data_IF_584215682917
#
_entry.id   IF_584215682917
#
_cell.length_a   1.000
_cell.length_b   1.000
_cell.length_c   1.000
_cell.angle_alpha   90.00
_cell.angle_beta   90.00
_cell.angle_gamma   90.00
#
_symmetry.space_group_name_H-M   'P 1'
#
loop_
_entity.id
_entity.type
_entity.pdbx_description
1 polymer ?
#
# COMPACT_ATOMS: atom_id res chain seq x y z
N UNK A 1 18.46 -38.13 -14.33
CA UNK A 1 18.66 -37.61 -15.62
C UNK A 1 18.12 -37.66 -16.45
N UNK A 2 18.26 -38.54 -16.84
CA UNK A 2 17.57 -39.21 -18.40
C UNK A 2 16.25 -39.46 -18.33
N UNK A 3 16.21 -40.26 -17.07
CA UNK A 3 14.26 -40.18 -17.37
C UNK A 3 14.06 -38.88 -17.08
N UNK A 4 14.28 -38.05 -16.09
CA UNK A 4 13.83 -36.29 -16.33
C UNK A 4 13.90 -36.06 -17.54
N UNK A 5 14.82 -36.02 -18.02
CA UNK A 5 14.63 -35.46 -19.63
C UNK A 5 13.77 -36.41 -20.95
N UNK A 6 13.77 -37.35 -20.76
CA UNK A 6 13.18 -38.12 -21.43
C UNK A 6 11.28 -37.75 -20.93
N UNK A 7 10.81 -37.48 -20.06
CA UNK A 7 9.96 -37.42 -19.58
C UNK A 7 8.95 -35.87 -20.36
N UNK A 8 9.84 -34.50 -20.10
CA UNK A 8 9.91 -33.56 -20.46
C UNK A 8 9.85 -33.36 -22.02
N UNK A 9 10.35 -34.60 -22.63
CA UNK A 9 10.27 -34.28 -24.30
C UNK A 9 8.48 -34.16 -24.79
N UNK A 10 7.60 -34.49 -23.63
CA UNK A 10 6.52 -34.60 -24.00
C UNK A 10 5.51 -33.22 -23.82
N UNK A 11 6.56 -32.52 -23.13
CA UNK A 11 5.46 -31.16 -22.53
C UNK A 11 6.08 -29.83 -23.91
N UNK A 12 5.24 -29.45 -24.05
CA UNK A 12 4.54 -28.37 -25.13
C UNK A 12 5.56 -27.30 -25.12
N UNK A 13 5.69 -27.02 -23.66
CA UNK A 13 6.50 -25.39 -23.03
C UNK A 13 7.52 -26.15 -23.11
N UNK A 14 8.97 -25.31 -23.61
CA UNK A 14 10.20 -25.27 -23.75
C UNK A 14 10.62 -25.45 -22.47
N UNK A 15 11.54 -26.30 -21.87
CA UNK A 15 12.35 -26.65 -20.57
C UNK A 15 13.54 -26.87 -20.64
N UNK A 16 14.33 -25.99 -19.90
CA UNK A 16 16.01 -26.73 -19.74
C UNK A 16 16.06 -27.27 -18.48
N UNK A 17 16.84 -28.29 -18.41
CA UNK A 17 17.53 -28.63 -16.97
C UNK A 17 18.98 -28.81 -17.24
N UNK A 18 19.14 -28.34 -15.83
CA UNK A 18 20.79 -28.84 -15.59
C UNK A 18 21.09 -29.63 -14.92
N UNK A 19 22.42 -30.65 -15.11
CA UNK A 19 23.14 -31.94 -14.49
C UNK A 19 22.74 -31.79 -12.94
N UNK A 20 23.01 -32.57 -11.83
CA UNK A 20 22.84 -32.47 -10.58
C UNK A 20 24.11 -31.24 -10.26
N UNK A 21 24.05 -30.99 -9.57
CA UNK A 21 25.47 -30.52 -8.52
C UNK A 21 25.57 -31.14 -7.29
N UNK A 22 26.64 -30.94 -6.49
CA UNK A 22 27.24 -31.38 -5.46
C UNK A 22 26.65 -32.04 -4.28
N UNK A 23 25.31 -30.98 -4.16
CA UNK A 23 24.34 -30.75 -3.29
C UNK A 23 22.83 -32.37 -3.91
N UNK A 24 23.49 -32.46 -4.78
CA UNK A 24 22.19 -33.78 -5.56
C UNK A 24 20.93 -32.95 -5.80
N UNK A 25 21.37 -32.01 -6.25
CA UNK A 25 20.14 -30.80 -6.38
C UNK A 25 19.77 -30.53 -7.87
N UNK A 26 18.93 -30.40 -8.56
CA UNK A 26 18.39 -30.14 -9.88
C UNK A 26 18.08 -29.14 -10.34
N UNK A 27 18.51 -28.42 -11.41
CA UNK A 27 17.87 -26.62 -11.16
C UNK A 27 16.70 -27.24 -12.97
N UNK A 28 15.91 -26.76 -12.96
CA UNK A 28 15.12 -26.94 -13.92
C UNK A 28 14.64 -25.69 -14.67
N UNK A 29 14.02 -25.01 -15.82
CA UNK A 29 13.87 -24.17 -15.85
C UNK A 29 12.73 -24.62 -17.09
N UNK A 30 11.40 -23.79 -17.42
CA UNK A 30 10.35 -23.97 -18.03
C UNK A 30 9.41 -22.57 -18.77
N UNK A 31 9.83 -22.49 -19.87
CA UNK A 31 8.96 -20.89 -20.25
C UNK A 31 8.35 -20.84 -19.78
N UNK A 32 7.43 -20.38 -19.48
CA UNK A 32 5.50 -19.93 -19.91
C UNK A 32 5.16 -18.98 -20.76
N UNK A 33 4.19 -20.00 -21.45
CA UNK A 33 3.86 -20.16 -23.19
C UNK A 33 2.15 -19.45 -22.74
N UNK A 34 1.51 -19.81 -21.20
CA UNK A 34 0.28 -18.62 -21.23
C UNK A 34 -0.06 -18.14 -19.57
N UNK A 35 -0.18 -17.20 -19.86
CA UNK A 35 -0.21 -16.60 -18.12
C UNK A 35 -0.96 -17.54 -17.05
N UNK A 36 -0.35 -17.32 -15.98
CA UNK A 36 -0.80 -18.28 -14.65
C UNK A 36 -2.30 -17.97 -14.71
N UNK A 37 -2.72 -18.96 -13.96
CA UNK A 37 -4.20 -19.23 -13.14
C UNK A 37 -4.53 -17.52 -12.43
N UNK A 38 -3.42 -16.93 -11.62
CA UNK A 38 -3.32 -15.74 -10.40
C UNK A 38 -3.50 -15.07 -11.88
N UNK A 39 -2.82 -14.59 -12.58
CA UNK A 39 -3.01 -13.46 -13.76
C UNK A 39 -4.69 -13.31 -14.66
N UNK A 40 -4.75 -14.80 -14.61
CA UNK A 40 -6.07 -14.79 -15.48
C UNK A 40 -7.31 -14.83 -14.21
N UNK A 41 -7.52 -15.43 -13.36
CA UNK A 41 -8.42 -15.29 -12.28
C UNK A 41 -8.42 -14.18 -11.32
N UNK A 42 -7.26 -13.37 -11.00
CA UNK A 42 -7.20 -12.43 -10.17
C UNK A 42 -6.47 -10.82 -10.87
N UNK A 43 -7.05 -9.79 -10.76
CA UNK A 43 -6.48 -8.77 -10.57
C UNK A 43 -5.73 -8.14 -9.18
N UNK A 44 -5.48 -6.74 -9.62
CA UNK A 44 -4.40 -6.57 -8.47
C UNK A 44 -5.12 -5.64 -7.02
N UNK A 45 -4.67 -5.83 -6.10
CA UNK A 45 -5.74 -5.42 -5.28
C UNK A 45 -5.91 -4.22 -5.24
N UNK A 46 -7.68 -3.88 -5.07
CA UNK A 46 -7.81 -2.12 -4.97
C UNK A 46 -7.11 -1.29 -4.06
N UNK A 47 -6.96 -1.84 -3.06
CA UNK A 47 -6.38 -1.62 -1.37
C UNK A 47 -5.00 -0.98 -1.68
N UNK A 48 -3.86 -2.10 -2.15
CA UNK A 48 -2.90 -1.38 -1.90
C UNK A 48 -2.20 -1.23 -3.40
N UNK A 49 -3.23 -1.54 -4.53
CA UNK A 49 -2.90 -1.21 -5.83
C UNK A 49 -2.01 -2.59 -6.20
N UNK A 50 -1.90 -3.86 -5.70
CA UNK A 50 -0.64 -4.67 -5.58
C UNK A 50 0.83 -4.62 -5.14
N UNK A 51 0.41 -3.21 -4.11
CA UNK A 51 2.31 -3.37 -3.56
C UNK A 51 1.75 -4.56 -2.81
N UNK A 52 1.13 -4.93 -2.01
CA UNK A 52 1.56 -6.04 -0.56
C UNK A 52 1.73 -5.25 0.37
N UNK A 53 1.81 -3.78 0.42
CA UNK A 53 2.05 -3.40 1.84
C UNK A 53 1.32 -1.81 1.43
N UNK A 54 0.24 -0.99 2.55
CA UNK A 54 -0.28 0.00 2.60
C UNK A 54 0.77 1.03 3.67
N UNK A 55 0.78 2.31 3.80
CA UNK A 55 1.16 3.12 4.77
C UNK A 55 0.38 3.08 6.07
N UNK A 56 1.28 2.64 6.93
CA UNK A 56 1.39 3.12 8.58
C UNK A 56 0.32 4.18 9.11
N UNK A 57 -0.87 3.72 10.05
CA UNK A 57 -1.52 4.98 10.65
C UNK A 57 -0.49 6.17 11.21
N UNK A 58 0.93 5.98 11.65
CA UNK A 58 1.49 6.92 11.81
C UNK A 58 2.44 7.68 10.50
N UNK A 59 2.65 7.50 9.60
CA UNK A 59 2.98 7.50 8.46
C UNK A 59 1.97 8.71 7.38
N UNK A 60 1.08 8.04 7.82
CA UNK A 60 -0.13 9.03 7.51
C UNK A 60 -0.54 10.33 7.96
N UNK A 61 -0.63 10.15 9.56
CA UNK A 61 -0.38 11.26 10.71
C UNK A 61 0.52 12.17 10.29
N UNK A 62 1.91 12.18 9.88
CA UNK A 62 2.68 12.74 9.40
C UNK A 62 2.72 13.26 8.27
N UNK A 63 2.03 12.74 7.27
CA UNK A 63 1.91 13.81 5.80
C UNK A 63 0.63 14.60 5.99
N UNK A 64 -0.61 14.11 6.95
CA UNK A 64 -1.19 14.92 7.17
C UNK A 64 -0.55 16.26 7.78
N UNK A 65 0.21 16.24 8.46
CA UNK A 65 1.31 17.53 9.25
C UNK A 65 1.46 18.38 8.04
N UNK A 66 2.70 17.74 7.40
CA UNK A 66 3.34 18.04 6.23
C UNK A 66 2.34 18.83 5.48
N UNK A 67 1.10 18.55 4.83
CA UNK A 67 -0.13 19.07 4.10
C UNK A 67 -0.33 20.12 5.49
N UNK A 68 -0.71 19.89 6.32
CA UNK A 68 -1.29 21.08 7.10
C UNK A 68 0.05 22.32 7.33
N UNK A 69 1.27 21.94 7.38
CA UNK A 69 1.62 23.03 7.74
C UNK A 69 2.27 23.80 6.32
N UNK A 70 1.84 23.06 5.40
CA UNK A 70 2.00 23.75 3.84
C UNK A 70 0.79 24.55 3.59
N UNK A 71 -0.63 24.17 3.90
CA UNK A 71 -1.53 24.77 3.78
C UNK A 71 -1.92 26.16 4.66
N UNK A 72 -1.28 26.50 5.71
CA UNK A 72 -0.80 27.25 6.93
C UNK A 72 -0.63 28.48 6.38
N UNK A 73 0.32 28.62 5.00
CA UNK A 73 1.46 29.41 4.85
C UNK A 73 0.49 30.01 3.35
N UNK A 74 -0.49 29.19 3.04
CA UNK A 74 -1.39 29.48 1.78
C UNK A 74 -2.74 30.14 2.25
N UNK A 75 -3.45 29.99 3.75
CA UNK A 75 -4.57 30.32 3.69
C UNK A 75 -4.37 30.85 5.03
N UNK A 76 -4.55 32.37 5.28
CA UNK A 76 -4.72 33.06 6.18
C UNK A 76 -6.27 33.08 7.04
N UNK A 77 -7.45 33.04 5.82
CA UNK A 77 -8.42 33.56 6.60
C UNK A 77 -9.53 32.17 6.50
N UNK A 78 -9.50 31.31 7.29
CA UNK A 78 -10.44 30.06 7.53
C UNK A 78 -10.52 29.93 9.11
N UNK A 79 -11.86 29.82 9.14
CA UNK A 79 -12.44 29.58 10.99
C UNK A 79 -12.71 28.40 11.65
N UNK A 80 -12.94 27.42 10.50
CA UNK A 80 -13.00 25.87 11.25
C UNK A 80 -12.26 25.28 9.90
N UNK A 81 -11.60 24.40 10.04
CA UNK A 81 -11.16 23.17 9.12
C UNK A 81 -11.42 21.79 9.36
N UNK A 82 -12.18 20.84 8.56
CA UNK A 82 -12.28 19.38 8.92
C UNK A 82 -11.65 18.18 7.88
N UNK A 83 -11.00 17.71 8.81
CA UNK A 83 -10.17 16.65 8.25
C UNK A 83 -11.23 15.36 8.64
N UNK A 84 -11.14 14.85 7.12
CA UNK A 84 -11.87 13.25 6.75
C UNK A 84 -10.71 12.43 6.37
N UNK A 85 -10.97 11.56 7.63
CA UNK A 85 -9.55 10.40 7.52
C UNK A 85 -10.54 9.04 7.21
N UNK A 86 -9.79 7.92 7.52
CA UNK A 86 -10.30 6.53 7.55
C UNK A 86 -10.64 6.61 8.83
N UNK A 87 -11.33 5.72 9.69
CA UNK A 87 -11.77 5.29 10.86
C UNK A 87 -10.20 4.79 11.62
N UNK A 88 -9.45 4.37 11.44
CA UNK A 88 -8.01 3.61 12.05
C UNK A 88 -6.93 4.93 12.15
N UNK A 89 -7.07 5.76 10.81
CA UNK A 89 -6.45 7.18 11.32
C UNK A 89 -6.77 7.89 12.32
N UNK A 90 -8.46 8.07 12.29
CA UNK A 90 -8.68 9.23 13.42
C UNK A 90 -8.65 8.13 15.38
N UNK A 91 -8.84 7.45 14.96
CA UNK A 91 -8.20 6.28 15.78
C UNK A 91 -7.07 6.84 16.67
N UNK A 92 -5.94 6.50 15.43
CA UNK A 92 -4.20 6.50 15.72
C UNK A 92 -3.77 8.04 16.02
N UNK A 93 -4.97 9.20 15.53
CA UNK A 93 -4.66 10.32 15.97
C UNK A 93 -5.23 10.74 17.38
N UNK A 94 -6.06 10.40 17.52
CA UNK A 94 -6.91 10.43 18.51
C UNK A 94 -6.20 10.08 20.21
N UNK A 95 -5.48 8.86 19.74
CA UNK A 95 -4.78 8.02 20.96
C UNK A 95 -3.32 7.87 20.81
N UNK A 96 -2.42 7.10 19.55
CA UNK A 96 -1.07 7.16 19.35
C UNK A 96 -0.25 8.48 19.24
N UNK A 97 -0.88 9.40 18.28
CA UNK A 97 -0.50 10.11 17.65
C UNK A 97 -0.88 11.20 18.01
N UNK A 98 -1.23 11.74 19.54
CA UNK A 98 -1.59 12.66 19.99
C UNK A 98 -0.79 14.16 19.55
N UNK A 99 0.12 13.91 19.72
CA UNK A 99 1.02 15.39 19.47
C UNK A 99 0.68 16.02 18.24
N UNK A 100 0.62 14.42 17.18
CA UNK A 100 0.46 14.88 15.71
C UNK A 100 -0.40 15.96 15.53
N UNK A 101 -1.79 16.02 16.24
CA UNK A 101 -2.81 16.28 15.92
C UNK A 101 -2.60 17.49 16.76
N UNK A 102 -2.42 17.71 18.14
CA UNK A 102 -1.88 19.31 18.48
C UNK A 102 -1.18 20.21 18.12
N UNK A 103 -0.21 19.45 16.77
CA UNK A 103 0.56 20.61 15.76
C UNK A 103 -0.07 21.05 14.78
N UNK A 104 -0.96 19.82 14.30
CA UNK A 104 -1.73 20.11 13.27
C UNK A 104 -2.70 21.06 13.82
N UNK A 105 -3.75 21.17 14.75
CA UNK A 105 -4.38 22.16 15.29
C UNK A 105 -3.27 23.93 15.69
N UNK A 106 -2.46 23.51 15.63
CA UNK A 106 -0.78 24.72 16.18
C UNK A 106 -1.22 25.33 14.89
N UNK A 107 -0.90 24.71 14.07
CA UNK A 107 -0.80 25.55 12.40
C UNK A 107 -2.21 25.82 11.73
N UNK A 108 -3.09 24.98 11.83
CA UNK A 108 -4.75 25.35 11.09
C UNK A 108 -5.81 25.60 12.36
N UNK A 109 -5.32 25.83 13.65
CA UNK A 109 -6.40 26.52 14.50
C UNK A 109 -7.19 24.99 14.67
N UNK A 110 -8.30 25.22 15.25
CA UNK A 110 -9.26 24.47 15.20
C UNK A 110 -9.50 23.24 14.06
N UNK A 111 -9.78 21.46 13.76
CA UNK A 111 -9.70 21.13 13.45
C UNK A 111 -10.57 19.74 13.73
N UNK A 112 -11.65 20.07 12.44
CA UNK A 112 -12.66 18.95 13.66
C UNK A 112 -12.50 17.41 12.57
N UNK A 113 -12.34 16.57 13.00
CA UNK A 113 -11.93 15.36 12.82
C UNK A 113 -13.41 14.29 12.37
N UNK A 114 -13.05 14.03 11.39
CA UNK A 114 -14.43 12.68 10.72
C UNK A 114 -14.12 11.72 10.68
N UNK A 115 -14.70 10.98 11.07
CA UNK A 115 -13.89 9.08 10.42
C UNK A 115 -14.85 8.75 9.51
N UNK A 116 -14.72 8.17 8.24
CA UNK A 116 -15.52 8.12 7.21
C UNK A 116 -15.01 6.86 6.90
N UNK A 117 -15.56 5.58 6.45
CA UNK A 117 -14.83 4.43 5.96
C UNK A 117 -14.72 4.35 4.91
N UNK A 118 -15.52 5.02 3.68
CA UNK A 118 -15.19 5.11 2.22
C UNK A 118 -14.23 6.02 2.18
N UNK A 119 -13.25 6.26 2.95
CA UNK A 119 -11.84 7.04 2.49
C UNK A 119 -10.84 5.95 2.46
N UNK A 120 -10.01 5.66 1.61
CA UNK A 120 -8.70 4.63 1.54
C UNK A 120 -8.08 5.17 2.43
N UNK A 121 -7.14 3.84 3.85
CA UNK A 121 -6.60 4.57 4.53
C UNK A 121 -5.15 5.18 4.33
N UNK A 122 -4.97 5.22 3.02
CA UNK A 122 -3.86 6.36 2.81
C UNK A 122 -4.02 7.88 2.50
N UNK A 123 -5.81 7.94 2.33
CA UNK A 123 -6.03 9.05 1.72
C UNK A 123 -6.98 10.06 3.07
N UNK A 124 -6.17 10.84 2.50
CA UNK A 124 -6.87 12.44 3.80
C UNK A 124 -7.75 13.73 2.98
N UNK A 125 -8.91 14.20 3.55
CA UNK A 125 -9.29 15.47 2.97
C UNK A 125 -9.44 16.73 3.98
N UNK A 126 -9.02 17.57 3.42
CA UNK A 126 -9.41 19.14 4.16
C UNK A 126 -10.88 19.49 3.89
N UNK A 127 -11.68 19.72 4.97
CA UNK A 127 -12.21 20.87 3.98
C UNK A 127 -12.02 22.39 4.81
N UNK A 128 -12.04 23.36 4.45
CA UNK A 128 -12.50 24.69 5.12
C UNK A 128 -13.76 25.77 4.92
N UNK A 129 -14.52 25.48 6.23
CA UNK A 129 -15.32 26.88 6.44
C UNK A 129 -15.08 28.19 6.37
#
# INVERSE_FOLDING_TARGET
MQLLQEALQNDKSPTKVLSFNDFGLIVMTRKRVKQSLERTLCAPCHYCQGAGLIKSAQTVAYEILDQSRRLSKQMDDYKQVTLRVHPEIAKALRTTERDVLHEIEDYLGSVDLTADVAVHQEQFDFAFI
#
